data_IF_460498037216
#
_entry.id   IF_460498037216
#
_cell.length_a   1.000
_cell.length_b   1.000
_cell.length_c   1.000
_cell.angle_alpha   90.00
_cell.angle_beta   90.00
_cell.angle_gamma   90.00
#
_symmetry.space_group_name_H-M   'P 1'
#
loop_
_entity.id
_entity.type
_entity.pdbx_description
1 polymer ?
#
# COMPACT_ATOMS: atom_id res chain seq x y z
N UNK A 1 -10.67 2.88 -9.60
CA UNK A 1 -11.68 3.79 -8.44
C UNK A 1 -12.82 4.00 -8.28
N UNK A 2 -13.54 4.67 -9.32
CA UNK A 2 -14.74 5.47 -9.17
C UNK A 2 -16.02 4.45 -9.01
N UNK A 3 -15.71 3.18 -9.95
CA UNK A 3 -16.28 2.52 -9.59
C UNK A 3 -16.60 1.80 -8.31
N UNK A 4 -15.40 1.55 -7.77
CA UNK A 4 -15.48 1.01 -6.28
C UNK A 4 -16.04 1.73 -5.36
N UNK A 5 -16.09 3.39 -5.38
CA UNK A 5 -16.67 4.33 -4.37
C UNK A 5 -18.08 4.23 -4.62
N UNK A 6 -18.83 4.04 -6.21
CA UNK A 6 -20.02 4.21 -6.66
C UNK A 6 -20.46 2.68 -5.69
N UNK A 7 -20.10 1.54 -5.66
CA UNK A 7 -20.43 0.20 -5.07
C UNK A 7 -20.67 0.42 -3.27
N UNK A 8 -19.57 0.71 -2.80
CA UNK A 8 -19.71 1.35 -1.39
C UNK A 8 -20.95 2.73 -0.86
N UNK A 9 -20.62 3.24 -1.97
CA UNK A 9 -22.07 4.24 -1.51
C UNK A 9 -23.40 2.94 -1.64
N UNK A 10 -23.35 2.11 -2.53
CA UNK A 10 -24.71 1.83 -3.15
C UNK A 10 -24.85 0.39 -1.23
N UNK A 11 -23.72 -0.08 -1.29
CA UNK A 11 -23.79 -1.16 -0.30
C UNK A 11 -24.13 -0.33 1.26
N UNK A 12 -23.89 0.77 1.45
CA UNK A 12 -24.07 1.79 2.68
C UNK A 12 -25.75 1.77 2.39
N UNK A 13 -26.20 2.62 1.35
CA UNK A 13 -27.34 2.52 1.07
C UNK A 13 -28.57 0.95 1.70
N UNK A 14 -27.72 0.21 1.37
CA UNK A 14 -28.41 -1.25 1.39
C UNK A 14 -28.09 -2.07 3.09
N UNK A 15 -27.34 -0.96 3.05
CA UNK A 15 -27.24 -1.99 4.73
C UNK A 15 -27.77 -0.58 5.54
N UNK A 16 -28.03 0.29 5.42
CA UNK A 16 -29.17 1.44 5.75
C UNK A 16 -27.96 2.23 7.08
N UNK A 17 -26.84 2.47 6.85
CA UNK A 17 -25.91 3.06 7.38
C UNK A 17 -25.60 4.18 6.86
N UNK A 18 -24.98 5.49 7.73
CA UNK A 18 -24.43 6.81 7.11
C UNK A 18 -23.90 6.56 5.64
N UNK A 19 -24.41 7.52 4.75
CA UNK A 19 -23.45 7.49 3.88
C UNK A 19 -21.69 7.97 4.22
N UNK A 20 -20.67 7.45 3.55
CA UNK A 20 -19.51 7.54 3.73
C UNK A 20 -19.19 8.52 2.96
N UNK A 21 -18.19 9.38 3.42
CA UNK A 21 -17.09 10.88 2.80
C UNK A 21 -16.53 9.82 2.00
N UNK A 22 -16.20 9.78 0.78
CA UNK A 22 -15.20 8.94 0.01
C UNK A 22 -14.82 9.96 -0.98
N UNK A 23 -12.62 9.84 -0.58
CA UNK A 23 -12.35 10.86 -1.51
C UNK A 23 -11.58 10.13 -2.53
N UNK A 24 -11.32 10.18 -3.60
CA UNK A 24 -10.88 9.11 -4.89
C UNK A 24 -9.85 9.92 -5.49
N UNK A 25 -8.68 9.26 -5.17
CA UNK A 25 -7.13 9.69 -5.92
C UNK A 25 -7.12 9.18 -7.42
N UNK A 26 -6.87 10.10 -8.31
CA UNK A 26 -7.15 9.36 -9.63
C UNK A 26 -5.60 9.91 -10.43
N UNK A 27 -5.39 9.62 -11.57
CA UNK A 27 -4.08 10.01 -12.30
C UNK A 27 -3.09 8.81 -12.50
N UNK A 28 -3.41 7.71 -12.37
CA UNK A 28 -2.27 6.31 -12.40
C UNK A 28 -2.81 6.30 -13.96
N UNK A 29 -3.90 6.25 -14.33
CA UNK A 29 -4.19 5.47 -15.53
C UNK A 29 -3.66 6.83 -17.02
N UNK A 30 -2.53 6.60 -17.48
CA UNK A 30 -1.81 7.50 -18.38
C UNK A 30 -2.65 7.05 -19.58
N UNK A 31 -2.99 6.28 -19.85
CA UNK A 31 -3.75 5.80 -21.45
C UNK A 31 -4.19 6.72 -22.19
N UNK A 32 -4.65 8.25 -21.27
CA UNK A 32 -5.75 9.14 -21.98
C UNK A 32 -4.71 10.55 -21.82
N UNK A 33 -3.84 10.30 -21.20
CA UNK A 33 -2.09 11.19 -20.92
C UNK A 33 -1.31 11.44 -21.79
N UNK A 34 -0.97 9.96 -22.25
CA UNK A 34 0.77 9.72 -23.06
C UNK A 34 -0.56 9.01 -24.32
N UNK A 35 0.39 9.34 -25.64
CA UNK A 35 0.28 8.45 -26.87
C UNK A 35 0.33 7.28 -26.82
N UNK A 36 0.31 6.42 -27.55
CA UNK A 36 -0.11 4.70 -27.41
C UNK A 36 1.74 4.90 -27.70
N UNK A 37 2.15 5.77 -29.15
CA UNK A 37 3.37 5.97 -29.84
C UNK A 37 4.90 6.21 -28.40
N UNK A 38 4.40 6.80 -27.46
CA UNK A 38 5.38 7.17 -26.84
C UNK A 38 5.92 6.35 -25.21
N UNK A 39 4.11 5.59 -25.28
CA UNK A 39 4.51 4.71 -24.47
C UNK A 39 4.73 3.48 -25.15
N UNK A 40 4.54 3.24 -26.32
CA UNK A 40 5.80 1.63 -26.76
C UNK A 40 7.20 2.51 -27.13
N UNK A 41 7.54 3.42 -27.34
CA UNK A 41 8.75 3.83 -27.41
C UNK A 41 9.49 3.78 -26.06
N UNK A 42 8.74 4.11 -25.02
CA UNK A 42 9.33 3.99 -23.70
C UNK A 42 10.78 3.10 -23.47
N UNK A 43 11.33 3.25 -22.65
CA UNK A 43 12.66 2.42 -22.12
C UNK A 43 12.22 1.89 -21.70
N UNK A 44 12.31 0.15 -21.97
CA UNK A 44 12.12 -0.95 -20.75
C UNK A 44 13.35 -1.21 -19.49
N UNK A 45 12.93 -1.28 -18.72
CA UNK A 45 13.62 -2.53 -17.68
C UNK A 45 14.63 -2.80 -18.38
N UNK A 46 14.28 -4.37 -18.91
CA UNK A 46 15.20 -5.21 -19.53
C UNK A 46 15.17 -5.51 -20.60
N UNK A 47 15.43 -4.04 -21.42
CA UNK A 47 15.82 -3.42 -22.94
C UNK A 47 14.68 -4.52 -23.94
N UNK A 48 13.93 -4.62 -23.79
CA UNK A 48 12.76 -5.05 -24.58
C UNK A 48 12.39 -3.80 -25.59
N UNK A 49 12.25 -5.10 -26.53
CA UNK A 49 11.42 -4.12 -28.30
C UNK A 49 10.11 -4.35 -27.58
N UNK A 50 9.22 -3.00 -27.35
CA UNK A 50 8.04 -3.28 -27.23
C UNK A 50 6.77 -2.54 -28.13
N UNK A 51 7.76 -2.29 -29.33
CA UNK A 51 6.88 -1.19 -30.59
C UNK A 51 6.35 -1.80 -31.37
N UNK A 52 6.06 -3.06 -30.91
CA UNK A 52 5.17 -3.95 -31.87
C UNK A 52 4.06 -4.80 -31.05
N UNK A 53 4.14 -4.41 -29.53
CA UNK A 53 3.12 -4.67 -28.47
C UNK A 53 1.92 -3.86 -28.53
N UNK A 54 0.48 -4.59 -28.45
CA UNK A 54 -0.47 -4.08 -27.90
C UNK A 54 -0.43 -3.36 -27.13
N UNK A 55 -0.55 -2.40 -26.31
CA UNK A 55 -1.30 -2.02 -25.18
C UNK A 55 -2.65 -2.05 -24.48
N UNK A 56 -2.91 -3.10 -23.25
CA UNK A 56 -4.06 -2.94 -23.34
C UNK A 56 -4.26 -2.06 -21.65
N UNK A 57 -3.19 -1.69 -20.91
CA UNK A 57 -3.15 -0.79 -20.05
C UNK A 57 -1.80 -0.23 -19.59
N UNK A 58 -1.98 0.57 -19.36
CA UNK A 58 -0.77 1.63 -18.75
C UNK A 58 -0.82 2.16 -17.34
N UNK A 59 0.37 2.23 -16.54
CA UNK A 59 -0.24 3.05 -15.51
C UNK A 59 0.93 3.65 -14.87
N UNK A 60 1.03 4.70 -13.91
CA UNK A 60 1.95 5.31 -13.29
C UNK A 60 1.55 4.94 -11.57
N UNK A 61 2.61 4.63 -10.85
CA UNK A 61 2.41 4.66 -9.45
C UNK A 61 2.56 5.59 -8.84
N UNK A 62 1.34 6.19 -7.92
CA UNK A 62 1.27 7.33 -7.31
C UNK A 62 1.72 7.10 -5.90
N UNK A 63 2.29 8.52 -5.55
CA UNK A 63 3.09 8.43 -4.70
C UNK A 63 1.85 8.72 -2.83
N UNK A 64 2.31 8.71 -1.72
CA UNK A 64 2.12 9.01 -0.76
C UNK A 64 1.24 9.92 -0.36
N UNK A 65 1.62 11.29 -0.67
CA UNK A 65 1.04 13.03 -0.46
C UNK A 65 -0.13 12.87 -1.41
N UNK A 66 -0.76 12.31 -2.08
CA UNK A 66 -1.69 12.70 -2.69
C UNK A 66 -2.89 11.70 -1.94
N UNK A 67 -2.77 10.96 -1.60
CA UNK A 67 -3.51 10.01 -0.21
C UNK A 67 -3.69 11.07 1.14
N UNK A 68 -2.15 11.76 1.32
CA UNK A 68 -2.13 12.78 2.62
C UNK A 68 -2.96 13.57 2.36
N UNK A 69 -3.37 14.03 1.11
CA UNK A 69 -4.13 15.42 0.66
C UNK A 69 -5.48 15.17 0.55
N UNK A 70 -5.81 13.95 0.38
CA UNK A 70 -7.28 13.53 0.08
C UNK A 70 -7.66 13.47 1.86
N UNK A 71 -6.62 13.24 2.58
CA UNK A 71 -7.29 12.92 4.28
C UNK A 71 -7.52 13.88 5.06
N UNK A 72 -6.87 15.38 4.42
CA UNK A 72 -7.27 16.18 4.78
C UNK A 72 -8.56 16.89 4.52
N UNK A 73 -9.31 16.38 3.25
CA UNK A 73 -10.45 16.86 3.45
C UNK A 73 -12.19 16.28 4.61
N UNK A 74 -11.33 15.41 5.50
CA UNK A 74 -12.25 14.75 6.63
C UNK A 74 -12.85 13.78 5.81
N UNK A 75 -12.53 12.91 5.22
CA UNK A 75 -13.31 12.01 4.87
C UNK A 75 -13.20 10.29 5.50
N UNK A 76 -14.30 9.17 5.23
CA UNK A 76 -14.22 8.56 5.81
C UNK A 76 -13.27 7.10 5.20
N UNK A 77 -13.61 7.49 4.03
CA UNK A 77 -12.40 6.51 2.94
C UNK A 77 -11.73 7.35 1.61
N UNK A 78 -10.69 6.68 1.77
CA UNK A 78 -9.66 7.14 0.54
C UNK A 78 -9.76 5.67 -0.08
N UNK A 79 -10.12 6.07 -1.33
CA UNK A 79 -9.95 4.89 -2.60
C UNK A 79 -8.13 5.34 -3.67
N UNK A 80 -7.58 4.88 -3.56
CA UNK A 80 -6.52 5.23 -5.02
C UNK A 80 -6.48 4.53 -5.78
N UNK A 81 -6.10 4.73 -6.94
CA UNK A 81 -5.22 3.89 -8.32
C UNK A 81 -4.12 3.06 -7.62
N UNK A 82 -3.34 3.20 -8.85
CA UNK A 82 -2.00 2.41 -8.14
C UNK A 82 -1.01 3.09 -7.88
N UNK A 83 -0.72 2.38 -6.52
CA UNK A 83 0.10 3.53 -6.46
C UNK A 83 1.72 2.97 -5.61
N UNK A 84 2.59 3.11 -5.20
CA UNK A 84 3.60 2.34 -4.51
C UNK A 84 3.04 2.04 -3.46
N UNK A 85 3.77 0.41 -2.92
CA UNK A 85 3.06 -0.79 -2.20
C UNK A 85 3.44 0.06 -0.45
N UNK A 86 4.07 0.85 0.10
CA UNK A 86 4.13 2.03 1.12
C UNK A 86 3.21 3.10 1.08
N UNK A 87 2.85 3.50 0.38
CA UNK A 87 2.03 4.81 0.28
C UNK A 87 0.68 4.53 0.83
N UNK A 88 0.59 3.60 0.84
CA UNK A 88 -1.22 3.19 2.01
C UNK A 88 -0.65 3.51 3.46
N UNK A 89 -0.02 3.21 3.74
CA UNK A 89 0.50 3.43 5.09
C UNK A 89 0.88 4.90 5.57
N UNK A 90 2.34 5.23 4.59
CA UNK A 90 2.97 6.43 3.90
C UNK A 90 2.38 7.50 4.25
N UNK A 91 1.21 7.85 3.80
CA UNK A 91 0.08 8.65 3.06
C UNK A 91 -0.44 9.10 4.61
N UNK A 92 -1.06 8.23 5.26
CA UNK A 92 -1.82 8.38 6.70
C UNK A 92 -0.86 8.91 7.30
N UNK A 93 0.41 8.68 7.93
CA UNK A 93 1.66 9.06 8.43
C UNK A 93 1.57 10.67 8.00
N UNK A 94 2.20 10.62 6.86
CA UNK A 94 1.95 11.99 6.22
C UNK A 94 0.92 12.88 7.15
N UNK A 95 -0.47 12.69 6.79
CA UNK A 95 -1.23 13.25 7.31
C UNK A 95 -1.51 13.73 9.01
N UNK A 96 -1.29 12.43 9.55
CA UNK A 96 -1.34 12.19 11.21
C UNK A 96 -0.39 13.56 11.72
N UNK A 97 0.96 13.13 11.54
CA UNK A 97 2.37 13.85 12.17
C UNK A 97 2.54 15.60 11.37
N UNK A 98 1.86 15.78 9.85
CA UNK A 98 1.83 17.03 9.49
C UNK A 98 3.37 16.47 9.09
N UNK A 99 3.67 15.38 8.50
CA UNK A 99 5.31 16.07 7.60
C UNK A 99 5.36 16.60 6.43
N UNK A 100 6.58 17.16 6.38
CA UNK A 100 6.77 17.88 4.92
C UNK A 100 7.69 17.22 3.72
N UNK A 101 7.71 17.06 2.82
CA UNK A 101 8.19 16.33 1.92
C UNK A 101 9.72 16.35 2.17
N UNK A 102 10.57 17.56 2.50
CA UNK A 102 11.69 17.63 2.59
C UNK A 102 12.48 16.96 4.29
N UNK A 103 11.47 16.13 4.76
CA UNK A 103 11.68 15.55 6.33
C UNK A 103 12.03 14.07 5.77
N UNK A 104 13.29 13.83 5.29
CA UNK A 104 13.62 12.54 4.63
C UNK A 104 13.56 11.22 5.61
N UNK A 105 14.03 11.97 6.82
CA UNK A 105 14.02 10.38 7.94
C UNK A 105 12.94 10.17 8.43
N UNK A 106 11.70 10.80 8.45
CA UNK A 106 10.46 10.71 8.89
C UNK A 106 9.92 9.58 7.78
N UNK A 107 10.19 10.25 6.19
CA UNK A 107 9.44 9.92 5.02
C UNK A 107 10.33 8.46 4.81
N UNK A 108 11.34 8.29 5.34
CA UNK A 108 11.59 7.24 4.90
C UNK A 108 11.60 6.00 5.94
N UNK A 109 11.28 5.83 7.47
CA UNK A 109 10.64 5.36 8.36
C UNK A 109 9.56 5.00 8.06
N UNK A 110 8.38 5.78 7.43
CA UNK A 110 7.35 5.37 7.22
C UNK A 110 7.43 4.88 6.13
N UNK A 111 8.14 5.16 5.32
CA UNK A 111 8.18 4.45 3.77
C UNK A 111 8.85 2.50 4.57
N UNK A 112 9.73 2.79 4.91
CA UNK A 112 9.59 1.20 5.38
C UNK A 112 8.70 0.35 6.48
N UNK A 113 8.27 1.37 6.80
CA UNK A 113 6.99 0.70 7.80
C UNK A 113 5.85 0.58 7.12
N UNK A 114 5.69 1.43 6.04
CA UNK A 114 4.63 0.74 4.91
C UNK A 114 4.45 -0.35 4.12
N UNK A 115 6.30 -0.64 3.61
CA UNK A 115 6.43 -1.69 3.11
C UNK A 115 6.79 -2.96 3.99
N UNK A 116 6.86 -3.15 5.10
CA UNK A 116 6.52 -4.31 6.29
C UNK A 116 5.43 -4.68 6.33
N UNK A 117 4.05 -3.58 6.11
CA UNK A 117 2.84 -3.43 6.28
C UNK A 117 1.79 -4.41 4.54
N UNK A 118 2.51 -4.10 3.62
CA UNK A 118 1.64 -4.25 2.36
C UNK A 118 1.99 -5.76 2.07
N UNK A 119 2.46 -6.34 2.52
CA UNK A 119 2.33 -7.50 1.92
C UNK A 119 1.35 -8.41 3.41
N UNK A 120 1.17 -7.66 4.30
CA UNK A 120 -0.02 -8.25 5.38
C UNK A 120 0.84 -9.25 5.59
N UNK A 121 0.61 -10.53 6.14
CA UNK A 121 0.86 -11.56 7.28
C UNK A 121 2.59 -12.01 6.50
N UNK A 122 3.07 -11.54 5.34
CA UNK A 122 3.84 -11.67 5.03
C UNK A 122 5.32 -11.53 6.24
N UNK A 123 4.90 -10.23 7.08
CA UNK A 123 5.86 -9.89 8.11
C UNK A 123 6.02 -10.75 9.14
N UNK A 124 4.79 -11.43 9.52
CA UNK A 124 4.26 -12.40 10.67
C UNK A 124 4.59 -13.71 10.85
N UNK A 125 5.22 -13.97 9.38
CA UNK A 125 5.75 -15.25 9.24
C UNK A 125 5.16 -16.12 8.13
N UNK A 126 3.96 -15.41 7.69
CA UNK A 126 3.33 -16.25 6.37
C UNK A 126 3.86 -16.85 5.14
N UNK A 127 5.26 -16.38 4.33
CA UNK A 127 5.91 -16.13 3.23
C UNK A 127 6.67 -17.40 2.76
N UNK A 128 7.37 -17.48 4.54
CA UNK A 128 8.57 -18.22 4.73
C UNK A 128 8.89 -19.51 5.49
N UNK A 129 7.48 -20.04 5.89
CA UNK A 129 6.97 -21.26 6.34
C UNK A 129 7.22 -22.12 5.21
N UNK A 130 8.25 -22.90 6.19
CA UNK A 130 9.07 -24.51 5.22
C UNK A 130 9.00 -25.55 6.56
N UNK A 131 7.76 -26.17 6.52
CA UNK A 131 7.36 -27.36 7.31
C UNK A 131 8.40 -28.32 7.68
N UNK A 132 9.01 -28.68 8.92
CA UNK A 132 10.28 -29.22 8.83
C UNK A 132 11.66 -28.61 9.26
N UNK A 133 11.66 -27.11 8.58
CA UNK A 133 12.69 -26.81 8.87
C UNK A 133 12.65 -25.13 9.02
N UNK A 134 11.50 -24.26 8.56
CA UNK A 134 11.20 -23.07 9.08
C UNK A 134 9.86 -23.06 9.64
N UNK A 135 9.34 -23.15 10.76
CA UNK A 135 8.19 -23.93 11.54
C UNK A 135 7.27 -22.25 12.03
N UNK A 136 6.32 -22.06 11.50
CA UNK A 136 6.03 -20.85 11.72
C UNK A 136 4.10 -21.60 12.81
N UNK A 137 4.56 -21.47 14.07
CA UNK A 137 2.99 -21.98 14.85
C UNK A 137 1.86 -21.03 14.55
N UNK A 138 1.21 -22.31 14.35
CA UNK A 138 -0.32 -21.66 14.14
C UNK A 138 -0.54 -21.10 13.11
N UNK A 139 0.02 -20.91 11.83
CA UNK A 139 -0.10 -20.78 10.46
C UNK A 139 -1.20 -20.15 9.84
N UNK A 140 -2.39 -21.36 10.11
CA UNK A 140 -3.90 -21.10 9.86
C UNK A 140 -4.59 -19.75 10.51
N UNK A 141 -3.84 -19.18 11.24
CA UNK A 141 -4.65 -18.40 12.11
C UNK A 141 -3.19 -17.25 12.73
N UNK A 142 -2.60 -16.93 11.48
CA UNK A 142 -1.89 -16.01 11.54
C UNK A 142 -2.35 -14.67 11.41
N UNK A 143 -1.20 -14.22 12.33
CA UNK A 143 -1.78 -12.64 13.00
C UNK A 143 -1.56 -12.03 12.16
N UNK A 144 -2.51 -10.40 11.46
CA UNK A 144 -2.33 -9.61 10.56
C UNK A 144 -0.97 -8.75 11.03
N UNK A 145 -0.24 -7.77 10.57
CA UNK A 145 0.74 -7.00 10.92
C UNK A 145 -0.54 -5.91 11.40
N UNK A 146 -0.09 -5.17 12.89
CA UNK A 146 0.31 -4.28 13.53
C UNK A 146 0.94 -3.03 13.52
N UNK A 147 1.25 -1.95 12.79
CA UNK A 147 2.17 -1.13 13.18
C UNK A 147 1.83 -0.09 14.24
N UNK A 148 3.01 0.02 15.09
CA UNK A 148 2.75 1.65 16.45
C UNK A 148 3.45 2.39 15.83
N UNK A 149 3.38 3.54 15.25
CA UNK A 149 4.22 4.51 14.90
C UNK A 149 4.25 6.11 15.99
N UNK A 150 5.35 6.02 16.07
CA UNK A 150 6.10 7.26 17.10
C UNK A 150 6.32 8.53 16.61
N UNK A 151 5.99 9.88 16.83
CA UNK A 151 6.23 11.27 16.49
C UNK A 151 7.58 11.22 15.92
N UNK A 152 8.22 10.60 16.98
CA UNK A 152 9.57 10.71 16.64
C UNK A 152 10.48 9.89 15.47
N UNK A 153 9.71 9.12 14.88
CA UNK A 153 9.76 8.06 13.47
C UNK A 153 10.15 7.14 13.89
N UNK A 154 10.10 6.63 14.82
CA UNK A 154 10.50 5.18 15.83
C UNK A 154 9.00 4.28 15.19
N UNK A 155 9.09 2.99 14.88
CA UNK A 155 7.97 2.28 15.09
C UNK A 155 8.41 0.83 15.23
N UNK A 156 7.09 -0.05 15.53
CA UNK A 156 6.99 -1.43 16.07
C UNK A 156 5.70 -1.91 15.60
N UNK A 157 6.17 -3.10 14.47
CA UNK A 157 5.42 -4.31 14.39
C UNK A 157 5.12 -5.30 15.09
N UNK A 158 3.62 -5.41 15.35
CA UNK A 158 3.39 -6.65 16.52
C UNK A 158 1.93 -7.09 15.51
N UNK A 159 1.29 -7.69 16.20
CA UNK A 159 -0.07 -8.57 15.55
C UNK A 159 -0.86 -8.99 17.00
N UNK A 160 -2.33 -8.98 16.33
CA UNK A 160 -3.24 -9.48 17.71
C UNK A 160 -2.79 -10.55 18.41
N UNK A 161 -3.26 -10.11 19.77
CA UNK A 161 -3.26 -11.60 20.67
C UNK A 161 -3.31 -12.51 20.44
N UNK A 162 -3.31 -13.66 20.83
CA UNK A 162 -4.01 -15.08 20.62
C UNK A 162 -3.69 -15.50 19.13
N UNK A 163 -3.07 -14.78 18.36
CA UNK A 163 -2.86 -15.30 16.62
C UNK A 163 -1.51 -16.67 17.03
N UNK A 164 -1.57 -16.76 15.69
CA UNK A 164 -0.49 -17.64 15.53
C UNK A 164 0.48 -16.96 14.31
N UNK A 165 1.86 -17.41 13.81
CA UNK A 165 2.57 -16.59 13.28
C UNK A 165 4.19 -16.15 14.47
N UNK A 166 4.92 -15.27 13.92
CA UNK A 166 6.22 -15.13 14.65
C UNK A 166 6.29 -13.54 14.57
N UNK A 167 7.07 -12.91 15.26
CA UNK A 167 7.48 -11.60 15.34
C UNK A 167 8.93 -11.38 14.42
N UNK A 168 8.55 -11.25 13.27
CA UNK A 168 9.86 -10.77 12.05
C UNK A 168 11.04 -10.44 12.83
N UNK A 169 12.14 -11.42 12.71
CA UNK A 169 13.35 -11.11 13.00
C UNK A 169 13.75 -10.31 11.67
N UNK A 170 15.14 -9.40 12.20
CA UNK A 170 15.96 -9.06 11.07
C UNK A 170 16.60 -10.07 9.69
N UNK A 171 16.79 -10.98 10.41
CA UNK A 171 17.44 -12.59 9.91
C UNK A 171 16.25 -13.18 8.57
N UNK A 172 15.09 -12.89 8.75
CA UNK A 172 13.97 -13.18 7.55
C UNK A 172 13.42 -12.10 6.60
N UNK A 173 14.14 -11.38 6.93
CA UNK A 173 13.83 -9.72 6.04
C UNK A 173 15.11 -10.14 4.52
N UNK A 174 16.12 -10.71 4.88
CA UNK A 174 17.35 -11.11 4.38
C UNK A 174 17.28 -12.45 2.99
N UNK A 175 16.20 -12.95 3.18
CA UNK A 175 16.06 -14.05 2.84
C UNK A 175 15.78 -13.61 0.73
N UNK A 176 16.21 -14.08 0.07
CA UNK A 176 15.62 -14.10 -1.39
C UNK A 176 14.67 -14.86 -1.99
#
# INVERSE_FOLDING_TARGET
>A
PLGAAKRIVEIAKEKKIRKPKIAVVLGDDILNYMSEKDILNSPTMEGLDIKNSKITAANVYLGAFPIANALKKDVDIVIVGRSVDSALALGPLIHEFDWDAKNLDMLSSGTICGHLLECGAQVTGAYFADPGFKDVPDLFNVGFPIAEFHENGDFFITKPKNTGGLAVSYTHLTLP
#
